data_IF_958662518030
#
_entry.id   IF_958662518030
#
_cell.length_a   1.000
_cell.length_b   1.000
_cell.length_c   1.000
_cell.angle_alpha   90.00
_cell.angle_beta   90.00
_cell.angle_gamma   90.00
#
_symmetry.space_group_name_H-M   'P 1'
#
loop_
_entity.id
_entity.type
_entity.pdbx_description
1 polymer ?
#
# COMPACT_ATOMS: atom_id res chain seq x y z
N UNK A 1 -27.57 10.90 -14.00
CA UNK A 1 -26.78 12.25 -14.03
C UNK A 1 -25.67 11.55 -14.51
N UNK A 2 -25.16 11.87 -15.70
CA UNK A 2 -23.63 11.74 -16.48
C UNK A 2 -22.57 12.63 -15.69
N UNK A 3 -21.69 11.42 -15.27
CA UNK A 3 -20.71 12.76 -14.54
C UNK A 3 -19.70 13.37 -15.37
N UNK A 4 -19.98 13.37 -16.95
CA UNK A 4 -18.79 13.61 -18.06
C UNK A 4 -18.91 15.51 -17.81
N UNK A 5 -19.70 16.20 -16.94
CA UNK A 5 -19.43 17.97 -16.78
C UNK A 5 -18.74 18.36 -15.99
N UNK A 6 -17.51 17.50 -15.77
CA UNK A 6 -16.08 18.36 -14.86
C UNK A 6 -14.64 18.12 -15.62
N UNK A 7 -14.31 19.13 -16.04
CA UNK A 7 -13.35 19.35 -17.03
C UNK A 7 -12.11 19.02 -15.84
N UNK A 8 -12.43 19.44 -14.78
CA UNK A 8 -11.25 18.32 -13.70
C UNK A 8 -11.25 17.01 -14.15
N UNK A 9 -12.19 16.11 -14.33
CA UNK A 9 -11.64 14.68 -14.33
C UNK A 9 -11.75 14.66 -16.11
N UNK A 10 -12.07 14.80 -16.55
CA UNK A 10 -11.00 14.69 -18.41
C UNK A 10 -9.48 14.94 -18.38
N UNK A 11 -9.29 16.15 -17.22
CA UNK A 11 -7.94 16.62 -17.65
C UNK A 11 -7.05 15.53 -16.99
N UNK A 12 -7.59 15.15 -15.46
CA UNK A 12 -6.94 14.14 -14.33
C UNK A 12 -6.76 12.81 -15.51
N UNK A 13 -7.68 12.24 -16.12
CA UNK A 13 -7.83 10.97 -16.79
C UNK A 13 -6.97 11.60 -18.51
N UNK A 14 -6.82 12.83 -18.30
CA UNK A 14 -5.60 12.67 -19.83
C UNK A 14 -4.81 11.96 -19.82
N UNK A 15 -4.63 11.24 -21.26
CA UNK A 15 -3.33 10.51 -21.32
C UNK A 15 -1.97 11.17 -21.05
N UNK A 16 -1.63 12.72 -20.58
CA UNK A 16 -0.76 13.39 -20.30
C UNK A 16 -0.53 13.42 -18.55
N UNK A 17 -1.36 12.65 -17.97
CA UNK A 17 -0.68 12.67 -16.49
C UNK A 17 -0.80 10.90 -16.28
N UNK A 18 -1.53 9.77 -16.58
CA UNK A 18 -1.26 9.17 -16.78
C UNK A 18 -0.39 8.23 -17.89
N UNK A 19 0.90 7.40 -17.44
CA UNK A 19 1.89 6.95 -17.92
C UNK A 19 1.07 5.92 -18.42
N UNK A 20 2.06 4.66 -18.92
CA UNK A 20 2.04 3.34 -19.46
C UNK A 20 1.27 2.63 -17.98
N UNK A 21 0.55 1.70 -18.21
CA UNK A 21 0.20 0.93 -17.72
C UNK A 21 1.32 0.23 -17.54
N UNK A 22 1.64 -0.48 -16.09
CA UNK A 22 2.35 -1.45 -15.41
C UNK A 22 2.04 -2.69 -15.06
N UNK A 23 1.36 -2.70 -14.57
CA UNK A 23 -0.18 -4.22 -14.41
C UNK A 23 -1.50 -3.91 -14.95
N UNK A 24 -1.71 -4.19 -15.59
CA UNK A 24 -3.50 -4.69 -15.76
C UNK A 24 -3.87 -5.37 -15.45
N UNK A 25 -5.20 -4.96 -15.18
CA UNK A 25 -6.49 -5.60 -14.30
C UNK A 25 -6.27 -6.98 -13.98
N UNK A 26 -6.10 -7.44 -15.13
CA UNK A 26 -6.35 -9.52 -15.59
C UNK A 26 -4.50 -9.44 -14.83
N UNK A 27 -3.30 -9.22 -14.97
CA UNK A 27 -2.52 -9.60 -14.15
C UNK A 27 -2.33 -9.49 -12.73
N UNK A 28 -3.12 -8.30 -12.31
CA UNK A 28 -3.11 -8.30 -11.03
C UNK A 28 -4.14 -9.11 -10.73
N UNK A 29 -4.81 -9.63 -11.14
CA UNK A 29 -6.17 -10.68 -10.54
C UNK A 29 -5.76 -11.89 -10.64
N UNK A 30 -5.01 -12.30 -11.69
CA UNK A 30 -4.27 -13.73 -11.92
C UNK A 30 -3.02 -13.66 -10.42
N UNK A 31 -2.23 -12.43 -10.25
CA UNK A 31 -1.15 -12.79 -9.18
C UNK A 31 -2.00 -13.10 -7.77
N UNK A 32 -2.91 -11.81 -7.73
CA UNK A 32 -3.48 -12.02 -6.23
C UNK A 32 -4.40 -13.48 -5.88
N UNK A 33 -4.55 -14.59 -6.83
CA UNK A 33 -5.13 -15.49 -6.95
C UNK A 33 -3.90 -16.90 -6.56
N UNK A 34 -2.99 -16.25 -7.31
CA UNK A 34 -1.79 -16.67 -6.99
C UNK A 34 -1.52 -16.82 -5.21
N UNK A 35 -1.52 -16.27 -5.15
CA UNK A 35 -1.14 -15.40 -3.80
C UNK A 35 -2.56 -15.98 -2.43
N UNK A 36 -3.43 -15.68 -2.56
CA UNK A 36 -4.59 -16.39 -1.83
C UNK A 36 -4.38 -18.03 -2.08
N UNK A 37 -4.02 -18.71 -3.14
CA UNK A 37 -3.74 -19.62 -2.96
C UNK A 37 -2.39 -20.31 -1.90
N UNK A 38 -1.32 -19.50 -2.22
CA UNK A 38 -0.35 -19.76 -1.29
C UNK A 38 -0.88 -19.57 0.45
N UNK A 39 -1.30 -19.01 0.60
CA UNK A 39 -2.16 -18.20 1.72
C UNK A 39 -2.76 -19.78 2.52
N UNK A 40 -3.59 -19.88 1.68
CA UNK A 40 -4.37 -21.00 1.98
C UNK A 40 -3.66 -21.98 2.19
N UNK A 41 -2.78 -22.60 1.08
CA UNK A 41 -1.86 -23.82 1.54
C UNK A 41 -0.84 -23.99 3.02
N UNK A 42 -0.50 -22.41 2.94
CA UNK A 42 0.39 -22.35 4.11
C UNK A 42 -0.08 -22.21 5.23
N UNK A 43 -1.30 -21.76 5.56
CA UNK A 43 -2.32 -22.00 7.06
C UNK A 43 -3.16 -22.87 6.90
N UNK A 44 -3.61 -24.02 6.06
CA UNK A 44 -4.26 -24.91 6.17
C UNK A 44 -4.66 -25.22 7.87
N UNK A 45 -5.62 -25.76 7.82
CA UNK A 45 -6.32 -26.04 8.96
C UNK A 45 -6.03 -24.87 10.42
N UNK A 46 -6.01 -23.27 10.24
CA UNK A 46 -5.86 -22.33 10.90
C UNK A 46 -6.72 -21.50 10.27
N UNK A 47 -6.73 -20.52 11.73
CA UNK A 47 -7.63 -18.84 11.35
C UNK A 47 -7.08 -17.64 11.18
N UNK A 48 -5.91 -17.30 10.00
CA UNK A 48 -5.48 -16.31 10.10
C UNK A 48 -5.71 -14.50 10.03
N UNK A 49 -5.50 -13.67 10.62
CA UNK A 49 -6.27 -12.47 10.44
C UNK A 49 -5.36 -11.99 9.23
N UNK A 50 -5.84 -11.12 8.67
CA UNK A 50 -5.31 -10.34 7.77
C UNK A 50 -5.55 -9.00 8.21
N UNK A 51 -4.64 -8.04 8.41
CA UNK A 51 -4.18 -6.96 8.91
C UNK A 51 -3.92 -5.92 7.73
N UNK A 52 -4.94 -4.80 7.33
CA UNK A 52 -5.03 -3.79 6.34
C UNK A 52 -4.11 -2.56 7.13
N UNK A 53 -3.10 -1.98 6.26
CA UNK A 53 -2.92 -0.15 6.52
C UNK A 53 -3.05 0.76 6.01
N UNK A 54 -3.97 1.56 6.83
CA UNK A 54 -5.42 2.45 5.66
C UNK A 54 -4.19 3.40 5.37
N UNK A 55 -4.49 3.71 3.85
CA UNK A 55 -5.62 3.49 3.13
C UNK A 55 -5.40 2.83 2.28
N UNK A 56 -3.86 2.61 1.36
CA UNK A 56 -3.95 2.20 -0.01
C UNK A 56 -3.81 0.70 0.39
N UNK A 57 -3.62 -0.39 1.28
CA UNK A 57 -3.78 -1.63 0.95
C UNK A 57 -5.28 -2.07 0.60
N UNK A 58 -6.31 -1.12 1.04
CA UNK A 58 -8.04 -2.15 1.09
C UNK A 58 -8.23 -2.57 -0.09
N UNK A 59 -7.62 -2.28 -1.13
CA UNK A 59 -8.73 -2.56 -2.67
C UNK A 59 -7.71 -4.11 -2.46
N UNK A 60 -6.36 -4.28 -2.56
CA UNK A 60 -5.54 -5.20 -2.72
C UNK A 60 -6.05 -6.50 -1.67
N UNK A 61 -6.53 -6.05 -0.27
CA UNK A 61 -7.03 -6.64 0.97
C UNK A 61 -8.05 -7.52 0.17
N UNK A 62 -9.03 -6.45 0.21
CA UNK A 62 -10.71 -7.22 -0.54
C UNK A 62 -10.24 -8.15 -1.66
N UNK A 63 -9.89 -7.83 -2.44
CA UNK A 63 -9.28 -8.73 -3.57
C UNK A 63 -8.95 -10.20 -3.31
N UNK A 64 -7.51 -9.62 -2.44
CA UNK A 64 -6.70 -10.86 -2.03
C UNK A 64 -8.35 -12.09 -0.92
N UNK A 65 -8.59 -11.32 0.07
CA UNK A 65 -9.49 -12.17 1.12
C UNK A 65 -10.03 -12.86 0.31
N UNK A 66 -11.06 -12.67 -0.79
CA UNK A 66 -11.96 -13.54 -1.88
C UNK A 66 -11.24 -14.80 -2.11
N UNK A 67 -9.85 -15.08 -2.33
CA UNK A 67 -8.89 -15.53 -2.73
C UNK A 67 -8.47 -16.69 -1.82
N UNK A 68 -8.52 -16.64 -0.70
CA UNK A 68 -7.71 -17.40 0.37
C UNK A 68 -9.16 -18.57 0.92
N UNK A 69 -9.01 -19.67 0.81
CA UNK A 69 -10.01 -21.07 1.25
C UNK A 69 -9.91 -21.27 2.37
N UNK A 70 -9.77 -20.02 3.34
CA UNK A 70 -10.30 -20.35 4.82
C UNK A 70 -11.07 -19.81 5.47
N UNK A 71 -11.34 -20.01 7.15
CA UNK A 71 -12.04 -18.90 8.02
C UNK A 71 -10.54 -17.82 8.25
N UNK A 72 -11.23 -16.87 8.03
CA UNK A 72 -10.28 -15.58 8.20
C UNK A 72 -11.09 -14.29 8.59
N UNK A 73 -10.42 -13.50 9.74
CA UNK A 73 -10.88 -12.69 10.56
C UNK A 73 -10.10 -11.09 9.40
N UNK A 74 -10.71 -10.02 9.01
CA UNK A 74 -9.91 -8.66 8.67
C UNK A 74 -9.98 -7.39 9.91
N UNK A 75 -8.91 -7.08 10.49
CA UNK A 75 -8.68 -5.88 10.91
C UNK A 75 -7.36 -4.35 10.35
N UNK A 76 -8.14 -3.38 10.58
CA UNK A 76 -7.54 -2.02 10.05
C UNK A 76 -6.72 -1.10 10.91
N UNK A 77 -5.03 -1.44 10.61
CA UNK A 77 -4.31 -0.04 11.65
C UNK A 77 -4.52 1.21 10.93
N UNK A 78 -4.51 2.25 11.21
CA UNK A 78 -4.53 3.74 11.09
C UNK A 78 -3.00 3.86 11.42
N UNK A 79 -2.28 4.62 10.11
CA UNK A 79 -0.59 5.24 10.73
C UNK A 79 -0.71 6.57 10.03
N UNK A 80 -0.35 7.81 10.86
CA UNK A 80 0.69 8.40 10.20
C UNK A 80 1.87 8.83 10.63
N UNK A 81 2.60 8.77 9.21
CA UNK A 81 4.14 9.21 8.89
C UNK A 81 4.26 10.92 9.53
N UNK A 82 4.98 11.61 10.61
CA UNK A 82 5.34 12.45 10.88
C UNK A 82 6.05 13.12 9.54
N UNK A 83 5.87 14.15 9.11
CA UNK A 83 6.48 14.79 7.78
C UNK A 83 7.51 16.17 8.65
N UNK A 84 8.37 16.01 9.64
CA UNK A 84 8.92 17.74 10.26
C UNK A 84 8.80 18.84 9.23
N UNK A 85 9.09 19.49 9.54
CA UNK A 85 9.26 21.07 8.96
C UNK A 85 10.59 20.71 8.00
N UNK A 86 11.69 19.66 7.93
CA UNK A 86 13.04 19.92 7.17
C UNK A 86 12.95 18.58 6.65
N UNK A 87 13.41 18.23 5.03
CA UNK A 87 13.36 17.39 4.76
C UNK A 87 13.78 15.65 5.01
N UNK A 88 14.25 15.49 6.38
CA UNK A 88 14.37 14.23 7.00
C UNK A 88 12.63 13.71 7.48
N UNK A 89 12.65 12.68 7.00
CA UNK A 89 11.50 11.28 7.61
C UNK A 89 12.40 11.40 8.86
N UNK A 90 11.57 11.51 9.83
CA UNK A 90 11.86 11.13 11.11
C UNK A 90 11.58 10.02 11.64
N UNK A 91 10.93 9.46 10.52
CA UNK A 91 10.67 7.95 10.89
C UNK A 91 9.64 8.09 12.23
N UNK A 92 8.78 8.93 12.59
CA UNK A 92 8.30 8.68 13.61
C UNK A 92 6.69 8.84 13.45
N UNK A 93 5.85 7.30 13.51
CA UNK A 93 5.43 6.58 13.02
C UNK A 93 4.01 6.68 13.97
N UNK A 94 2.97 6.84 13.51
CA UNK A 94 1.79 7.34 15.03
C UNK A 94 0.80 6.29 14.68
N UNK A 95 0.41 5.60 15.28
CA UNK A 95 -0.85 4.84 15.66
C UNK A 95 -2.07 5.84 15.44
N UNK A 96 -2.84 5.76 13.91
CA UNK A 96 -4.20 6.76 14.42
C UNK A 96 -5.41 6.20 14.36
N UNK A 97 -5.33 4.64 14.14
CA UNK A 97 -6.55 4.22 14.72
C UNK A 97 -6.32 2.60 14.76
N UNK A 98 -6.22 1.84 15.66
CA UNK A 98 -5.97 0.50 16.41
C UNK A 98 -6.47 -0.29 15.98
N UNK A 99 -5.79 -1.50 15.97
CA UNK A 99 -6.50 -3.01 16.15
C UNK A 99 -8.07 -2.84 16.87
N UNK A 100 -9.07 -3.89 16.60
CA UNK A 100 -10.30 -4.11 17.26
C UNK A 100 -9.97 -5.34 17.89
N UNK A 101 -9.63 -6.43 16.90
CA UNK A 101 -9.51 -7.79 17.69
C UNK A 101 -8.39 -7.74 18.28
N UNK A 102 -8.21 -8.72 19.23
CA UNK A 102 -6.80 -9.09 19.81
C UNK A 102 -6.29 -10.10 18.83
N UNK A 103 -4.94 -10.04 18.84
CA UNK A 103 -4.11 -10.62 18.16
C UNK A 103 -3.34 -11.54 18.94
N UNK A 104 -3.48 -12.01 20.13
CA UNK A 104 -2.55 -12.79 20.85
C UNK A 104 -3.05 -14.19 20.78
N UNK A 105 -1.60 -15.01 20.40
CA UNK A 105 -1.87 -16.41 19.99
C UNK A 105 -2.15 -16.64 18.47
N UNK A 106 -2.50 -15.58 18.02
CA UNK A 106 -3.18 -15.28 16.54
C UNK A 106 -2.30 -15.45 15.36
N UNK A 107 -2.46 -16.40 14.09
CA UNK A 107 -1.42 -15.78 13.19
C UNK A 107 -2.04 -14.99 12.16
N UNK A 108 -0.48 -13.86 12.27
CA UNK A 108 -1.04 -12.18 11.39
C UNK A 108 -0.82 -12.44 10.03
N UNK A 109 -1.24 -12.14 9.04
CA UNK A 109 -0.82 -11.42 7.97
C UNK A 109 -1.25 -9.95 7.51
N UNK A 110 0.05 -9.50 7.69
CA UNK A 110 0.15 -7.98 7.73
C UNK A 110 0.35 -7.79 5.86
N UNK A 111 -1.03 -6.87 5.13
CA UNK A 111 -1.34 -6.53 3.65
C UNK A 111 -1.33 -5.42 3.72
N UNK A 112 -0.25 -5.16 3.03
CA UNK A 112 0.51 -4.07 2.12
C UNK A 112 0.03 -3.62 1.12
N UNK A 113 -0.10 -2.27 0.54
CA UNK A 113 -0.24 -1.78 -0.72
C UNK A 113 1.39 -1.96 -1.59
N UNK A 114 2.03 -1.07 -0.98
CA UNK A 114 3.38 -0.62 -1.54
C UNK A 114 4.53 -0.94 -0.13
N UNK A 115 5.54 -1.74 -0.54
CA UNK A 115 6.57 -1.54 0.66
C UNK A 115 7.99 -0.97 0.19
N UNK A 116 8.29 0.22 -0.29
CA UNK A 116 9.14 0.94 -0.16
C UNK A 116 10.26 1.21 0.94
N UNK A 117 10.63 2.09 0.98
CA UNK A 117 11.81 2.11 2.36
C UNK A 117 11.98 0.83 3.53
N UNK A 118 10.58 0.55 4.02
CA UNK A 118 10.58 -0.06 4.83
C UNK A 118 10.13 -0.37 6.56
N UNK A 119 10.61 1.62 6.77
CA UNK A 119 10.39 2.12 8.23
C UNK A 119 9.04 1.54 8.56
N UNK A 120 7.87 1.91 7.94
CA UNK A 120 6.73 1.78 8.30
C UNK A 120 6.34 0.57 8.34
N UNK A 121 6.35 -0.55 7.69
CA UNK A 121 6.12 -2.15 8.29
C UNK A 121 7.13 -2.59 9.53
N UNK A 122 8.14 -1.78 9.14
CA UNK A 122 8.71 -2.47 10.51
C UNK A 122 8.67 -2.11 11.79
N UNK A 123 8.26 -0.44 11.91
CA UNK A 123 7.52 0.18 12.97
C UNK A 123 6.20 -0.88 13.53
N UNK A 124 5.54 -0.83 12.55
CA UNK A 124 4.06 -1.83 12.93
C UNK A 124 4.22 -3.21 13.28
N UNK A 125 5.45 -3.99 12.67
CA UNK A 125 5.98 -5.86 13.08
C UNK A 125 6.70 -5.39 15.04
N UNK A 126 7.20 -4.13 14.88
CA UNK A 126 7.67 -4.05 16.43
C UNK A 126 6.10 -3.91 17.13
N UNK A 127 5.46 -3.27 16.97
CA UNK A 127 3.92 -2.65 17.49
C UNK A 127 2.85 -3.86 17.91
N UNK A 128 3.33 -4.75 16.65
CA UNK A 128 2.30 -6.20 16.82
C UNK A 128 2.84 -7.60 17.76
N UNK A 129 4.24 -7.32 17.77
CA UNK A 129 5.18 -8.50 18.54
C UNK A 129 4.93 -8.55 19.66
N UNK A 130 4.60 -6.92 20.09
CA UNK A 130 4.63 -6.92 22.08
C UNK A 130 3.36 -7.53 22.06
N UNK A 131 2.55 -7.77 21.39
CA UNK A 131 1.09 -8.32 21.28
C UNK A 131 1.18 -9.96 21.44
N UNK A 132 2.09 -10.51 21.66
CA UNK A 132 2.28 -12.32 21.91
C UNK A 132 1.32 -12.62 20.33
N UNK A 133 1.44 -12.36 19.17
CA UNK A 133 0.80 -12.91 18.59
C UNK A 133 1.54 -14.87 17.87
N UNK A 134 1.07 -15.81 17.81
CA UNK A 134 1.56 -16.89 16.71
C UNK A 134 2.64 -16.75 16.14
N UNK A 135 2.36 -16.01 14.70
CA UNK A 135 3.07 -15.62 13.97
C UNK A 135 2.92 -14.16 13.22
N UNK A 136 3.93 -14.08 12.84
CA UNK A 136 3.97 -12.15 11.61
C UNK A 136 4.10 -12.28 10.26
N UNK A 137 3.51 -12.68 9.10
CA UNK A 137 3.75 -12.55 8.01
C UNK A 137 3.73 -11.20 7.40
N UNK A 138 4.45 -11.30 6.24
CA UNK A 138 3.94 -9.71 5.28
C UNK A 138 3.44 -10.36 4.14
N UNK A 139 2.53 -9.60 3.24
CA UNK A 139 2.04 -9.63 2.06
C UNK A 139 1.68 -8.17 1.53
N UNK A 140 2.34 -7.81 0.23
CA UNK A 140 2.61 -6.55 -0.36
C UNK A 140 2.39 -6.98 -1.75
N UNK A 141 1.60 -6.02 -2.20
CA UNK A 141 1.17 -5.76 -3.62
C UNK A 141 2.43 -5.30 -4.50
N UNK A 142 2.90 -4.39 -3.67
CA UNK A 142 4.36 -3.87 -4.68
C UNK A 142 5.38 -3.82 -3.63
N UNK A 143 6.70 -5.04 -3.93
CA UNK A 143 7.80 -4.59 -3.36
C UNK A 143 8.82 -3.12 -4.19
N UNK A 144 9.23 -2.02 -3.81
CA UNK A 144 10.26 -1.70 -4.14
C UNK A 144 11.76 -1.49 -3.16
N UNK A 145 12.32 -2.73 -3.39
CA UNK A 145 13.18 -3.00 -2.50
C UNK A 145 14.46 -2.17 -3.35
N UNK A 146 14.79 -1.59 -4.19
CA UNK A 146 15.69 -0.74 -4.50
C UNK A 146 15.67 0.84 -3.24
N UNK A 147 14.72 1.15 -2.83
CA UNK A 147 14.99 2.27 -1.92
C UNK A 147 14.85 1.42 -0.40
N UNK A 148 15.48 0.03 -0.64
CA UNK A 148 14.96 -0.44 1.40
C UNK A 148 16.07 -0.14 2.11
N UNK A 149 15.73 0.78 3.40
CA UNK A 149 16.30 0.94 4.44
C UNK A 149 16.59 -0.15 5.78
N UNK A 150 15.35 -0.25 5.71
CA UNK A 150 14.99 -1.38 6.92
C UNK A 150 14.86 -2.69 6.44
N UNK A 151 15.46 -3.49 6.77
CA UNK A 151 15.65 -5.07 6.64
C UNK A 151 14.22 -5.67 6.37
N UNK A 152 13.52 -5.94 5.85
CA UNK A 152 12.47 -6.46 6.01
C UNK A 152 11.85 -7.82 5.25
N UNK A 153 11.71 -9.26 5.65
CA UNK A 153 11.45 -10.20 5.06
C UNK A 153 9.94 -10.25 4.56
N UNK A 154 9.83 -10.59 3.44
CA UNK A 154 8.48 -10.30 2.58
C UNK A 154 8.17 -11.71 1.94
N UNK A 155 6.72 -12.45 3.02
CA UNK A 155 6.76 -13.59 2.73
C UNK A 155 5.72 -13.90 1.03
N UNK A 156 5.09 -12.74 1.09
CA UNK A 156 4.42 -12.89 -0.44
C UNK A 156 4.22 -11.54 -1.03
N UNK A 157 4.88 -11.48 -2.21
CA UNK A 157 5.23 -10.30 -2.71
C UNK A 157 4.29 -10.54 -4.11
N UNK A 158 3.40 -9.29 -4.46
CA UNK A 158 2.82 -9.59 -5.65
C UNK A 158 3.57 -8.72 -6.81
N UNK A 159 4.39 -8.18 -6.92
CA UNK A 159 5.39 -7.78 -8.21
C UNK A 159 6.46 -6.75 -7.24
N UNK A 160 7.61 -7.04 -7.76
CA UNK A 160 9.00 -6.16 -8.14
C UNK A 160 8.40 -4.97 -8.89
N UNK A 161 8.91 -3.69 -8.42
CA UNK A 161 9.22 -2.43 -8.51
C UNK A 161 10.43 -1.47 -8.69
N UNK A 162 10.97 -0.94 -9.78
CA UNK A 162 11.79 0.35 -9.43
C UNK A 162 11.52 1.56 -9.07
N UNK A 163 12.31 2.60 -9.82
CA UNK A 163 11.62 3.91 -9.69
C UNK A 163 10.49 4.05 -10.16
N UNK A 164 9.38 3.42 -10.79
CA UNK A 164 8.61 3.97 -10.72
C UNK A 164 7.42 4.81 -10.14
N UNK A 165 6.94 6.34 -10.09
CA UNK A 165 5.90 6.89 -9.31
C UNK A 165 4.28 5.55 -10.18
N UNK A 166 4.05 5.55 -8.95
CA UNK A 166 2.68 4.49 -9.42
C UNK A 166 1.57 5.15 -8.64
N UNK A 167 -0.08 4.63 -9.51
CA UNK A 167 -1.16 5.33 -8.88
C UNK A 167 -2.56 3.72 -9.19
N UNK A 168 -3.03 4.06 -8.69
CA UNK A 168 -4.07 2.97 -9.10
C UNK A 168 -4.20 1.80 -8.49
N UNK A 169 -5.70 0.74 -8.10
CA UNK A 169 -5.52 -0.22 -7.61
C UNK A 169 -4.83 0.07 -5.43
N UNK A 170 -5.21 0.81 -5.78
CA UNK A 170 -5.68 1.36 -3.85
C UNK A 170 -4.27 2.51 -3.73
N UNK A 171 -3.56 2.53 -4.67
CA UNK A 171 -1.90 3.66 -5.10
C UNK A 171 -2.81 5.02 -5.10
N UNK A 172 -2.14 5.83 -4.53
CA UNK A 172 -2.75 7.29 -4.62
C UNK A 172 -1.26 8.29 -5.20
N UNK A 173 -1.75 9.30 -6.09
CA UNK A 173 -1.56 10.53 -5.96
C UNK A 173 -2.24 11.72 -5.52
N UNK A 174 -2.04 11.97 -4.58
CA UNK A 174 -2.87 13.47 -3.75
C UNK A 174 -3.72 13.21 -3.40
N UNK A 175 -4.42 12.14 -2.83
CA UNK A 175 -5.48 11.18 -2.77
C UNK A 175 -6.43 10.92 -3.88
N UNK A 176 -6.08 11.35 -5.00
CA UNK A 176 -6.73 10.66 -6.42
C UNK A 176 -6.13 9.35 -6.77
N UNK A 177 -6.97 9.26 -8.23
CA UNK A 177 -6.39 7.53 -8.49
C UNK A 177 -6.65 5.83 -7.88
N UNK A 178 -6.79 5.96 -6.90
CA UNK A 178 -6.61 4.97 -6.25
C UNK A 178 -7.81 3.64 -6.56
N UNK A 179 -9.01 4.26 -7.20
CA UNK A 179 -10.26 3.70 -8.25
C UNK A 179 -9.35 3.18 -9.47
N UNK A 180 -9.25 3.80 -10.12
CA UNK A 180 -8.20 2.32 -11.33
C UNK A 180 -8.38 1.33 -10.67
N UNK A 181 -8.82 0.11 -11.53
CA UNK A 181 -8.81 -1.25 -11.43
C UNK A 181 -7.37 -1.84 -11.88
N UNK A 182 -6.67 -0.56 -12.72
CA UNK A 182 -5.12 -1.58 -12.71
C UNK A 182 -3.87 -0.54 -12.35
N UNK A 183 -2.77 -1.20 -12.40
CA UNK A 183 -1.28 0.11 -11.91
C UNK A 183 -0.71 0.51 -12.90
N UNK A 184 -0.58 2.01 -12.88
CA UNK A 184 -0.19 2.84 -13.73
C UNK A 184 0.81 3.19 -13.61
N UNK A 185 2.06 4.40 -14.42
CA UNK A 185 2.95 4.92 -13.82
C UNK A 185 2.58 6.25 -13.91
N UNK A 186 2.79 6.93 -13.17
CA UNK A 186 2.43 8.47 -12.85
C UNK A 186 3.58 9.14 -14.22
N UNK A 187 3.13 10.02 -14.83
CA UNK A 187 3.91 10.95 -15.70
C UNK A 187 5.15 11.56 -14.61
N UNK A 188 6.30 11.66 -15.07
CA UNK A 188 7.49 12.44 -14.53
C UNK A 188 6.91 13.66 -14.16
N UNK A 189 7.05 14.58 -15.50
CA UNK A 189 6.69 16.05 -15.04
C UNK A 189 6.17 16.75 -14.58
N UNK A 190 4.92 15.89 -13.92
CA UNK A 190 3.60 16.52 -13.01
C UNK A 190 4.44 15.96 -11.78
N UNK A 191 5.27 15.01 -11.60
CA UNK A 191 6.03 14.87 -10.09
C UNK A 191 6.82 16.14 -10.23
N UNK A 192 7.63 16.49 -11.12
CA UNK A 192 8.65 17.73 -11.17
C UNK A 192 7.83 18.59 -10.93
N UNK A 193 7.19 19.14 -11.56
CA UNK A 193 6.47 20.21 -10.98
C UNK A 193 6.03 20.62 -10.00
N UNK A 194 5.46 19.55 -9.30
CA UNK A 194 4.54 19.62 -7.80
C UNK A 194 5.84 19.49 -6.98
N UNK A 195 7.05 19.38 -7.50
CA UNK A 195 8.29 19.46 -6.18
C UNK A 195 8.51 20.56 -6.38
N UNK A 196 8.64 21.24 -7.95
CA UNK A 196 9.51 22.46 -7.88
C UNK A 196 8.73 23.71 -7.25
N UNK A 197 7.38 23.80 -7.84
CA UNK A 197 6.32 24.56 -6.83
C UNK A 197 6.59 24.65 -5.51
N UNK A 198 6.67 23.29 -4.49
CA UNK A 198 6.68 23.14 -2.90
C UNK A 198 8.00 23.86 -2.97
N UNK A 199 9.44 24.09 -3.43
CA UNK A 199 10.73 24.55 -3.40
C UNK A 199 10.39 26.22 -3.58
N UNK A 200 9.80 26.32 -4.62
CA UNK A 200 9.47 27.80 -5.09
C UNK A 200 8.41 28.45 -3.64
N UNK A 201 7.72 28.00 -3.48
CA UNK A 201 6.66 28.86 -1.78
C UNK A 201 7.57 28.26 -0.76
N UNK A 202 8.71 27.81 -0.80
CA UNK A 202 9.25 27.84 0.51
C UNK A 202 10.35 29.20 0.05
N UNK A 203 11.05 29.33 -0.69
CA UNK A 203 11.55 30.75 -0.97
C UNK A 203 11.15 31.96 -0.69
N UNK A 204 9.98 32.31 -0.69
CA UNK A 204 9.30 33.28 -1.28
C UNK A 204 8.67 34.09 0.67
N UNK A 205 9.02 32.94 1.37
CA UNK A 205 8.43 33.27 2.77
C UNK A 205 9.52 32.73 3.98
N UNK A 206 10.68 33.08 3.45
CA UNK A 206 12.34 33.21 4.53
C UNK A 206 12.85 34.32 4.42
#
# INVERSE_FOLDING_TARGET
MNCSENIELENLYASSVLGKVLFPNSVIRQRVSQIGKSITDDYCGKEPILVSVLRGGIIFLTDLSRKIDLEISIDFIGISTYQGSSKTNTGIVKITKDLEETIEGRDIIIVEDIIDTGLTVNYLLRNLKSRNPASIEICTLLDRNIRRIAETKIKYTGFTIGEEFVVGYGLDYKQKFRNLDSIYELNRDIVKRDIEIKEGSKNENG
#
